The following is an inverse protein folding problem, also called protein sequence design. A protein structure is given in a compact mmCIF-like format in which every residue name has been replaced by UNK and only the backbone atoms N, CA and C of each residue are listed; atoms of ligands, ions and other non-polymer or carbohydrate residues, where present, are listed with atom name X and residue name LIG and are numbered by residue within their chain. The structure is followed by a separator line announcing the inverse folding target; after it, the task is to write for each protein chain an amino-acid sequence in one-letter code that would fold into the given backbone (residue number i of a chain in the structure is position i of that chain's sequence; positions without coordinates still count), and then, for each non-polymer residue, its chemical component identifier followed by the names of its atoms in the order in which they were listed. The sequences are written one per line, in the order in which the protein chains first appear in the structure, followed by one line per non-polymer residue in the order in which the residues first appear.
data_IF_637167397888
#
_entry.id   IF_637167397888
#
_cell.length_a   1.000
_cell.length_b   1.000
_cell.length_c   1.000
_cell.angle_alpha   90.00
_cell.angle_beta   90.00
_cell.angle_gamma   90.00
#
_symmetry.space_group_name_H-M   'P 1'
#
loop_
_entity.id
_entity.type
_entity.pdbx_description
1 polymer ?
#
# COMPACT_ATOMS: atom_id res chain seq x y z
N UNK A 1 -14.30 -7.88 13.41
CA UNK A 1 -13.13 -7.61 11.83
C UNK A 1 -12.58 -9.23 12.24
N UNK A 2 -12.53 -9.98 10.79
CA UNK A 2 -12.23 -11.30 10.64
C UNK A 2 -10.70 -11.21 10.82
N UNK A 3 -9.94 -11.85 11.28
CA UNK A 3 -8.25 -11.68 11.50
C UNK A 3 -7.64 -12.26 10.17
N UNK A 4 -8.20 -13.24 9.49
CA UNK A 4 -7.72 -13.56 8.00
C UNK A 4 -7.39 -11.96 7.42
N UNK A 5 -8.53 -11.76 6.94
CA UNK A 5 -8.87 -10.76 6.29
C UNK A 5 -8.03 -9.44 6.62
N UNK A 6 -7.82 -9.30 7.92
CA UNK A 6 -7.19 -7.92 8.38
C UNK A 6 -5.95 -8.53 7.87
N UNK A 7 -5.21 -10.10 8.24
CA UNK A 7 -3.78 -10.09 7.93
C UNK A 7 -3.80 -10.36 6.57
N UNK A 8 -4.54 -10.24 5.35
CA UNK A 8 -4.52 -10.47 4.07
C UNK A 8 -3.78 -8.63 3.75
N UNK A 9 -4.94 -8.03 4.01
CA UNK A 9 -4.57 -6.89 4.07
C UNK A 9 -3.46 -6.29 4.76
N UNK A 10 -2.86 -6.63 5.81
CA UNK A 10 -1.80 -5.64 6.21
C UNK A 10 -0.66 -6.35 5.47
N UNK A 11 -0.50 -7.75 5.21
CA UNK A 11 0.53 -8.59 4.19
C UNK A 11 0.38 -7.84 2.40
N UNK A 12 -0.49 -7.23 2.01
CA UNK A 12 -0.94 -6.59 0.87
C UNK A 12 -0.15 -4.87 0.79
N UNK A 13 -0.37 -4.58 2.15
CA UNK A 13 -0.34 -3.14 1.84
C UNK A 13 1.50 -3.01 2.68
N UNK A 14 1.79 -4.43 3.94
CA UNK A 14 3.48 -3.81 4.09
C UNK A 14 4.30 -4.11 2.18
N UNK A 15 3.73 -5.02 1.60
CA UNK A 15 4.42 -5.54 0.48
C UNK A 15 4.57 -3.77 -0.41
N UNK A 16 3.16 -3.39 -0.70
CA UNK A 16 3.14 -2.07 -0.98
C UNK A 16 3.86 -0.92 -0.48
N UNK A 17 4.46 -0.94 0.70
CA UNK A 17 5.33 0.06 1.80
C UNK A 17 6.61 -0.57 1.51
N UNK A 18 6.86 -1.45 1.34
CA UNK A 18 8.54 -2.45 0.78
C UNK A 18 8.87 -1.51 -0.66
N UNK A 19 7.66 -1.61 -1.69
CA UNK A 19 7.91 -1.28 -2.91
C UNK A 19 8.19 -0.01 -3.10
N UNK A 20 7.78 1.16 -2.20
CA UNK A 20 7.82 2.13 -2.02
C UNK A 20 9.21 3.07 -1.64
N UNK A 21 9.45 1.73 -1.37
CA UNK A 21 11.20 2.08 -0.42
C UNK A 21 10.65 2.49 1.09
N UNK A 22 9.93 2.45 1.78
CA UNK A 22 9.42 2.62 3.58
C UNK A 22 9.88 1.46 4.20
N UNK A 23 10.40 0.37 3.36
CA UNK A 23 10.72 -1.41 4.63
C UNK A 23 11.68 -0.56 5.57
N UNK A 24 11.81 -1.47 6.23
CA UNK A 24 13.00 -1.60 7.03
C UNK A 24 13.83 -1.83 6.64
N UNK A 25 14.79 -0.74 6.44
CA UNK A 25 16.39 -0.87 6.32
C UNK A 25 17.31 -1.57 6.79
N UNK A 26 17.52 -2.67 7.41
CA UNK A 26 18.64 -3.44 7.75
C UNK A 26 19.88 -2.75 7.67
N UNK A 27 20.84 -2.03 8.47
CA UNK A 27 22.22 -1.70 8.71
C UNK A 27 22.88 -0.50 7.64
N UNK A 28 22.55 -0.77 6.38
CA UNK A 28 22.80 -0.05 5.89
C UNK A 28 21.80 1.00 5.30
N UNK A 29 22.28 2.37 5.37
CA UNK A 29 21.33 3.65 6.22
C UNK A 29 20.40 4.53 5.20
N UNK A 30 20.18 3.73 3.88
CA UNK A 30 19.59 4.41 2.69
C UNK A 30 17.85 3.31 2.49
N UNK A 31 16.98 4.91 2.34
CA UNK A 31 15.40 3.86 1.51
C UNK A 31 15.68 3.45 0.29
N UNK A 32 15.43 2.31 0.20
CA UNK A 32 16.05 2.12 -1.29
C UNK A 32 15.00 2.34 -2.29
N UNK A 33 15.17 3.11 -3.72
CA UNK A 33 14.85 3.64 -4.68
C UNK A 33 13.28 2.98 -4.70
N UNK A 34 12.51 3.77 -4.85
CA UNK A 34 10.73 3.38 -5.23
C UNK A 34 10.53 2.71 -5.94
N UNK A 35 9.65 1.27 -6.24
CA UNK A 35 9.28 0.56 -7.48
C UNK A 35 8.03 0.78 -6.99
N UNK A 36 7.89 1.94 -8.10
CA UNK A 36 6.39 2.52 -8.10
C UNK A 36 5.04 1.60 -9.20
N UNK A 37 6.04 0.89 -10.12
CA UNK A 37 4.70 0.32 -10.56
C UNK A 37 4.58 -1.50 -9.69
N UNK A 38 5.07 -1.32 -9.00
CA UNK A 38 5.14 -2.76 -8.24
C UNK A 38 4.44 -2.13 -6.93
N UNK A 39 4.48 -1.20 -6.60
CA UNK A 39 3.57 -0.72 -5.00
C UNK A 39 2.33 -0.53 -6.22
N UNK A 40 2.30 -0.05 -7.11
CA UNK A 40 1.04 0.30 -7.75
C UNK A 40 -0.07 -1.10 -8.06
N UNK A 41 0.57 -2.03 -8.45
CA UNK A 41 0.46 -3.27 -8.65
C UNK A 41 -0.50 -3.92 -6.96
N UNK A 42 0.48 -3.40 -6.28
CA UNK A 42 -0.58 -3.84 -4.55
C UNK A 42 -1.67 -3.07 -4.39
N UNK A 43 -1.56 -1.68 -4.31
CA UNK A 43 -2.50 -0.75 -4.15
C UNK A 43 -4.16 -1.20 -5.25
N UNK A 44 -3.81 -1.48 -6.51
CA UNK A 44 -4.75 -1.86 -7.32
C UNK A 44 -5.19 -3.49 -6.71
N UNK A 45 -4.50 -4.48 -6.50
CA UNK A 45 -4.80 -5.77 -5.70
C UNK A 45 -5.84 -4.91 -4.40
N UNK A 46 -5.37 -4.36 -3.60
CA UNK A 46 -6.19 -3.80 -2.63
C UNK A 46 -7.69 -3.32 -2.78
N UNK A 47 -7.42 -2.49 -3.75
CA UNK A 47 -8.93 -2.00 -4.79
C UNK A 47 -10.16 -2.81 -5.12
N UNK A 48 -9.42 -3.99 -6.01
CA UNK A 48 -9.81 -4.70 -6.63
C UNK A 48 -10.86 -6.04 -5.23
N UNK A 49 -10.24 -6.06 -4.25
CA UNK A 49 -10.26 -6.48 -3.55
C UNK A 49 -11.93 -5.84 -2.46
N UNK A 50 -11.72 -4.55 -2.19
CA UNK A 50 -12.54 -3.76 -2.00
C UNK A 50 -14.32 -4.30 -2.45
N UNK A 51 -13.87 -3.95 -4.40
CA UNK A 51 -14.66 -3.87 -5.13
C UNK A 51 -15.39 -5.57 -5.04
N UNK A 52 -14.50 -6.54 -5.06
CA UNK A 52 -15.20 -7.73 -5.01
C UNK A 52 -16.19 -8.38 -3.55
N UNK A 53 -15.33 -7.80 -2.78
CA UNK A 53 -15.78 -8.17 -1.56
C UNK A 53 -16.91 -7.24 -0.48
N UNK A 54 -17.45 -5.70 -1.38
CA UNK A 54 -17.71 -4.82 -0.70
C UNK A 54 -19.39 -5.37 -0.09
N UNK A 55 -20.13 -6.32 -0.47
CA UNK A 55 -21.15 -6.78 -0.36
C UNK A 55 -21.44 -7.96 1.13
N UNK A 56 -19.97 -8.77 1.15
CA UNK A 56 -19.37 -9.13 2.45
C UNK A 56 -18.55 -8.88 3.53
N UNK A 57 -17.97 -7.45 3.44
CA UNK A 57 -17.52 -6.95 4.16
C UNK A 57 -18.48 -6.58 5.73
N UNK A 58 -18.12 -7.15 6.34
CA UNK A 58 -18.36 -6.01 7.96
C UNK A 58 -17.93 -4.63 8.00
N UNK A 59 -18.35 -3.53 8.80
CA UNK A 59 -18.39 -2.52 9.29
C UNK A 59 -16.62 -1.95 9.41
N UNK A 60 -16.22 -2.85 10.38
CA UNK A 60 -15.12 -2.77 10.70
C UNK A 60 -13.79 -3.28 9.50
N UNK A 61 -13.85 -3.94 8.96
CA UNK A 61 -13.34 -4.46 7.53
C UNK A 61 -13.08 -3.67 6.49
N UNK A 62 -14.18 -3.30 6.39
CA UNK A 62 -14.52 -1.84 4.92
C UNK A 62 -14.01 -0.81 5.91
N UNK A 63 -14.51 -0.27 6.92
CA UNK A 63 -13.29 1.03 7.45
C UNK A 63 -11.58 0.76 7.70
N UNK A 64 -11.24 -0.36 7.90
CA UNK A 64 -9.97 -0.96 7.49
C UNK A 64 -9.49 -0.97 6.44
N UNK A 65 -10.12 -1.57 5.37
CA UNK A 65 -9.54 -1.31 3.92
C UNK A 65 -9.16 -0.11 3.23
N UNK A 66 -10.37 1.10 3.57
CA UNK A 66 -10.99 2.44 3.45
C UNK A 66 -9.51 2.86 3.39
N UNK A 67 -8.97 3.10 4.68
CA UNK A 67 -8.21 3.69 5.63
C UNK A 67 -6.57 3.19 4.85
N UNK A 68 -7.05 1.73 5.01
CA UNK A 68 -5.17 1.93 3.95
C UNK A 68 -5.04 1.62 3.07
N UNK A 69 -6.09 1.52 2.09
CA UNK A 69 -6.48 1.83 0.84
C UNK A 69 -5.75 3.59 0.40
N UNK A 70 -6.47 4.18 1.45
CA UNK A 70 -6.31 5.94 1.50
C UNK A 70 -4.74 6.15 1.89
N UNK A 71 -4.41 5.74 2.54
CA UNK A 71 -2.69 5.88 3.55
C UNK A 71 -2.02 5.64 2.10
N UNK A 72 -1.80 4.28 1.49
CA UNK A 72 -1.03 3.81 0.54
C UNK A 72 -1.44 5.15 -1.03
N UNK A 73 -2.13 5.52 -0.89
CA UNK A 73 -2.48 6.03 -1.98
C UNK A 73 -1.43 7.71 -2.05
N UNK A 74 -1.82 8.28 -1.22
CA UNK A 74 -0.74 8.94 -0.44
C UNK A 74 0.22 9.53 -0.34
N UNK A 75 0.81 8.09 -0.45
CA UNK A 75 2.40 7.57 -0.42
C UNK A 75 2.76 7.28 -1.44
N UNK A 76 2.06 6.92 -2.09
CA UNK A 76 2.37 6.38 -3.68
C UNK A 76 2.12 7.86 -4.36
N UNK A 77 1.48 8.69 -4.29
CA UNK A 77 1.84 10.31 -5.00
C UNK A 77 2.53 11.04 -4.80
N UNK A 78 2.84 11.08 -2.91
CA UNK A 78 4.32 11.77 -2.80
C UNK A 78 5.77 11.14 -3.25
N UNK A 79 5.79 9.24 -3.49
CA UNK A 79 6.73 8.92 -4.06
C UNK A 79 6.96 9.29 -5.90
N UNK A 80 5.68 9.15 -5.89
CA UNK A 80 5.64 9.92 -7.84
C UNK A 80 5.79 10.71 -7.82
N UNK A 81 5.60 12.12 -7.22
CA UNK A 81 6.38 13.38 -7.23
C UNK A 81 7.42 13.62 -6.89
N UNK A 82 8.31 13.24 -6.28
CA UNK A 82 9.43 12.99 -5.46
C UNK A 82 10.53 12.28 -7.05
N UNK A 83 10.20 11.53 -7.58
CA UNK A 83 10.71 10.77 -8.49
C UNK A 83 10.62 11.60 -9.79
N UNK A 84 9.82 12.63 -10.32
CA UNK A 84 9.79 13.86 -11.35
C UNK A 84 10.37 14.47 -10.97
N UNK A 85 10.89 15.17 -9.79
CA UNK A 85 11.73 16.20 -9.81
C UNK A 85 13.17 16.77 -9.70
N UNK A 86 14.07 15.17 -9.93
CA UNK A 86 15.27 14.93 -9.91
C UNK A 86 16.05 15.33 -11.32
N UNK A 87 15.65 16.02 -12.49
CA UNK A 87 15.96 16.39 -13.17
C UNK A 87 15.87 17.55 -13.60
N UNK A 88 17.07 18.17 -13.08
CA UNK A 88 16.73 19.86 -13.17
C UNK A 88 18.61 20.49 -12.89
#
# INVERSE_FOLDING_TARGET
MNQYFAALVTMLAHSALLALGEGQSGAEDRPSAPNLPEARSFIDTLDMLQEKTSGNLSDDERSYLISVLYDLRMRYLRASSSATGGSG
#
